data_IF_068116201433
#
_entry.id   IF_068116201433
#
_cell.length_a   1.000
_cell.length_b   1.000
_cell.length_c   1.000
_cell.angle_alpha   90.00
_cell.angle_beta   90.00
_cell.angle_gamma   90.00
#
_symmetry.space_group_name_H-M   'P 1'
#
loop_
_entity.id
_entity.type
_entity.pdbx_description
1 polymer ?
#
# COMPACT_ATOMS: atom_id res chain seq x y z
N UNK A 1 5.77 14.45 -13.63
CA UNK A 1 4.88 14.45 -12.29
C UNK A 1 6.17 13.23 -11.75
N UNK A 2 7.07 13.74 -10.88
CA UNK A 2 7.66 13.07 -10.19
C UNK A 2 7.05 12.38 -9.09
N UNK A 3 7.08 10.62 -8.65
CA UNK A 3 5.81 9.97 -7.77
C UNK A 3 7.09 9.97 -6.65
N UNK A 4 7.01 11.10 -5.33
CA UNK A 4 7.36 10.81 -4.21
C UNK A 4 7.59 12.16 -3.47
N UNK A 5 7.09 13.23 -3.35
CA UNK A 5 7.37 14.88 -2.93
C UNK A 5 7.38 14.76 -1.43
N UNK A 6 7.06 13.46 -0.80
CA UNK A 6 7.45 13.13 0.66
C UNK A 6 8.67 12.47 1.02
N UNK A 7 9.63 12.68 1.25
CA UNK A 7 10.70 11.90 1.76
C UNK A 7 9.81 11.73 3.57
N UNK A 8 10.66 10.70 3.89
CA UNK A 8 10.40 10.42 4.93
C UNK A 8 11.85 10.21 5.54
N UNK A 9 11.90 11.24 7.03
CA UNK A 9 13.26 11.14 7.25
C UNK A 9 12.71 10.10 8.81
N UNK A 10 14.37 9.12 8.84
CA UNK A 10 14.50 7.99 9.97
C UNK A 10 15.98 8.14 10.20
N UNK A 11 15.74 8.43 11.71
CA UNK A 11 17.55 8.10 12.29
C UNK A 11 17.70 6.43 12.59
N UNK A 12 18.96 6.08 12.16
CA UNK A 12 19.57 5.40 11.89
C UNK A 12 20.97 5.36 12.19
N UNK A 13 21.57 4.47 13.68
CA UNK A 13 22.76 4.45 14.30
C UNK A 13 23.55 5.93 14.42
N UNK A 14 22.39 6.99 15.01
CA UNK A 14 22.90 8.47 15.09
C UNK A 14 22.23 9.44 14.19
N UNK A 15 22.16 8.74 12.72
CA UNK A 15 22.69 9.34 11.74
C UNK A 15 20.90 9.70 10.97
N UNK A 16 20.76 10.76 10.27
CA UNK A 16 19.57 11.13 9.61
C UNK A 16 19.82 10.95 8.52
N UNK A 17 18.48 9.87 7.90
CA UNK A 17 18.86 9.36 6.05
C UNK A 17 17.06 10.43 5.73
N UNK A 18 17.19 10.58 4.57
CA UNK A 18 15.62 10.44 3.90
C UNK A 18 15.87 9.11 3.11
N UNK A 19 14.08 8.70 3.08
CA UNK A 19 13.62 7.37 2.51
C UNK A 19 12.78 8.17 1.12
N UNK A 20 13.30 7.62 -0.04
CA UNK A 20 12.33 7.99 -1.08
C UNK A 20 11.89 6.62 -1.54
N UNK A 21 10.52 7.07 -1.87
CA UNK A 21 9.31 5.68 -2.13
C UNK A 21 8.88 5.66 -3.85
N UNK A 22 9.91 5.86 -4.58
CA UNK A 22 9.67 6.03 -6.27
C UNK A 22 9.97 5.04 -7.22
N UNK A 23 9.75 5.38 -8.33
CA UNK A 23 10.03 4.14 -9.09
C UNK A 23 11.46 3.70 -9.43
N UNK A 24 12.40 4.55 -8.94
CA UNK A 24 13.90 4.01 -8.55
C UNK A 24 14.12 3.17 -7.36
N UNK A 25 13.12 2.93 -5.96
CA UNK A 25 13.27 2.50 -5.12
C UNK A 25 12.84 1.34 -5.49
N UNK A 26 11.41 1.09 -6.53
CA UNK A 26 11.02 -0.15 -6.45
C UNK A 26 11.87 -0.98 -7.56
N UNK A 27 12.64 -0.53 -8.31
CA UNK A 27 13.30 -1.07 -9.67
C UNK A 27 14.47 -1.88 -8.79
N UNK A 28 15.60 -0.74 -8.28
CA UNK A 28 16.69 -1.31 -7.22
C UNK A 28 16.09 -1.92 -6.02
N UNK A 29 15.04 -2.33 -5.73
CA UNK A 29 14.80 -3.33 -4.39
C UNK A 29 14.24 -4.31 -5.50
N UNK A 30 13.65 -4.49 -6.51
CA UNK A 30 13.39 -5.91 -7.44
C UNK A 30 14.61 -6.41 -7.67
N UNK A 31 16.08 -5.58 -8.24
CA UNK A 31 16.79 -5.99 -8.74
C UNK A 31 17.57 -6.02 -7.81
N UNK A 32 17.75 -6.29 -6.24
CA UNK A 32 18.94 -6.72 -5.46
C UNK A 32 18.11 -7.32 -4.65
N UNK A 33 17.20 -7.86 -4.83
CA UNK A 33 16.27 -8.66 -4.40
C UNK A 33 15.41 -10.00 -4.92
N UNK A 34 15.66 -9.96 -6.36
CA UNK A 34 14.99 -11.04 -7.07
C UNK A 34 13.62 -11.12 -6.83
N UNK A 35 12.57 -10.55 -5.83
CA UNK A 35 11.19 -10.17 -5.43
C UNK A 35 10.86 -9.09 -6.45
N UNK A 36 9.25 -9.44 -6.66
CA UNK A 36 8.81 -7.92 -7.02
C UNK A 36 7.93 -7.40 -6.14
N UNK A 37 8.27 -5.91 -6.32
CA UNK A 37 7.95 -4.91 -4.94
C UNK A 37 6.95 -4.79 -4.63
N UNK A 38 5.94 -5.47 -5.14
CA UNK A 38 4.75 -5.09 -4.55
C UNK A 38 4.00 -6.05 -4.11
N UNK A 39 4.42 -7.12 -4.57
CA UNK A 39 4.30 -8.53 -4.13
C UNK A 39 4.98 -8.92 -2.25
N UNK A 40 5.92 -8.08 -2.60
CA UNK A 40 6.71 -7.65 -1.08
C UNK A 40 5.88 -6.83 -0.18
N UNK A 41 5.28 -5.62 -0.79
CA UNK A 41 4.54 -4.54 -0.13
C UNK A 41 2.84 -5.34 0.37
N UNK A 42 2.52 -6.06 -0.71
CA UNK A 42 0.92 -7.22 -0.39
C UNK A 42 1.79 -7.80 0.78
N UNK A 43 2.17 -8.53 1.17
CA UNK A 43 3.12 -9.44 2.41
C UNK A 43 3.14 -8.85 3.31
N UNK A 44 3.58 -7.48 3.15
CA UNK A 44 3.66 -6.67 4.19
C UNK A 44 2.57 -6.36 4.83
N UNK A 45 1.44 -5.85 3.98
CA UNK A 45 0.25 -5.06 4.57
C UNK A 45 -0.66 -6.19 4.84
N UNK A 46 -0.55 -7.83 4.58
CA UNK A 46 -0.98 -8.71 4.82
C UNK A 46 -0.85 -9.14 6.22
N UNK A 47 0.35 -8.91 6.94
CA UNK A 47 0.85 -9.31 7.52
C UNK A 47 0.32 -8.55 9.18
N UNK A 48 0.54 -7.04 9.05
CA UNK A 48 0.32 -5.79 9.47
C UNK A 48 -1.30 -6.00 9.89
N UNK A 49 -2.09 -6.05 9.00
CA UNK A 49 -3.40 -6.27 9.20
C UNK A 49 -3.81 -7.80 10.08
N UNK A 50 -3.24 -8.61 9.87
CA UNK A 50 -3.47 -9.72 10.35
C UNK A 50 -3.12 -9.82 12.20
N UNK A 51 -1.92 -8.64 12.10
CA UNK A 51 -1.75 -8.03 13.75
C UNK A 51 -2.97 -7.32 14.24
N UNK A 52 -3.18 -5.85 13.31
CA UNK A 52 -3.66 -5.11 13.73
C UNK A 52 -5.08 -6.22 14.36
N UNK A 53 -6.01 -6.71 13.25
CA UNK A 53 -6.72 -7.63 13.63
C UNK A 53 -7.07 -8.74 14.84
N UNK A 54 -5.70 -9.07 15.46
CA UNK A 54 -5.11 -9.37 16.85
C UNK A 54 -5.24 -8.74 18.34
N UNK A 55 -4.84 -7.44 17.96
CA UNK A 55 -4.64 -6.40 18.43
C UNK A 55 -6.13 -6.11 19.34
N UNK A 56 -6.84 -5.66 18.28
CA UNK A 56 -8.21 -5.79 18.33
C UNK A 56 -9.04 -6.55 18.63
N UNK A 57 -8.41 -7.64 18.69
CA UNK A 57 -9.53 -8.72 18.88
C UNK A 57 -9.22 -9.02 20.63
N UNK A 58 -7.85 -8.53 21.07
CA UNK A 58 -7.22 -8.63 22.10
C UNK A 58 -7.88 -7.94 23.38
N UNK A 59 -8.56 -6.82 22.16
CA UNK A 59 -8.79 -5.56 22.99
C UNK A 59 -7.71 -4.70 24.14
N UNK A 60 -6.53 -4.83 23.15
CA UNK A 60 -5.59 -3.99 24.39
C UNK A 60 -5.83 -2.89 24.93
N UNK A 61 -6.21 -3.38 26.36
CA UNK A 61 -6.64 -1.66 27.02
C UNK A 61 -5.96 -0.97 28.01
N UNK A 62 -4.34 -1.24 27.00
CA UNK A 62 -3.36 -0.02 27.55
C UNK A 62 -2.61 -0.38 26.94
N UNK A 63 -1.78 1.02 26.99
CA UNK A 63 -0.70 1.29 25.90
C UNK A 63 0.55 0.31 25.91
N UNK A 64 0.92 -0.13 27.15
CA UNK A 64 1.75 -1.42 27.31
C UNK A 64 1.66 -2.77 26.39
N UNK A 65 0.32 -3.28 26.34
CA UNK A 65 0.05 -4.34 25.69
C UNK A 65 -0.40 -4.00 24.08
N UNK A 66 -0.34 -2.75 23.57
CA UNK A 66 -0.14 -2.03 22.39
C UNK A 66 0.96 -2.10 21.79
N UNK A 67 2.04 -1.70 22.93
CA UNK A 67 3.49 -1.92 22.62
C UNK A 67 4.41 -3.10 22.45
N UNK A 68 3.62 -4.81 23.19
CA UNK A 68 3.88 -5.81 23.11
C UNK A 68 3.61 -6.61 21.72
N UNK A 69 2.08 -5.53 21.18
CA UNK A 69 1.75 -6.59 20.12
C UNK A 69 2.36 -5.79 19.40
N UNK A 70 3.08 -4.63 18.74
CA UNK A 70 3.39 -3.71 18.16
C UNK A 70 4.79 -4.57 17.48
N UNK A 71 5.23 -5.26 18.79
CA UNK A 71 7.21 -5.86 18.80
C UNK A 71 6.88 -6.92 18.44
N UNK A 72 6.13 -8.19 18.56
CA UNK A 72 5.52 -9.29 17.91
C UNK A 72 5.01 -9.31 16.51
N UNK A 73 4.30 -7.77 16.33
CA UNK A 73 3.99 -7.70 14.89
C UNK A 73 5.35 -7.47 13.89
N UNK A 74 6.44 -6.48 14.58
CA UNK A 74 7.44 -6.31 13.90
C UNK A 74 8.47 -7.85 13.64
N UNK A 75 8.44 -8.82 14.67
CA UNK A 75 8.57 -10.27 14.41
C UNK A 75 8.11 -11.16 13.61
N UNK A 76 6.75 -11.25 13.54
CA UNK A 76 6.11 -11.55 12.53
C UNK A 76 6.29 -11.38 10.75
N UNK A 77 6.49 -10.23 10.64
CA UNK A 77 7.04 -9.49 9.74
C UNK A 77 8.34 -9.78 9.02
N UNK A 78 9.27 -9.90 9.81
CA UNK A 78 10.78 -10.46 10.01
C UNK A 78 10.93 -11.59 10.07
N UNK A 79 9.75 -12.54 10.06
CA UNK A 79 9.77 -14.06 9.52
C UNK A 79 9.11 -14.13 8.73
N UNK A 80 7.96 -13.49 8.05
CA UNK A 80 7.58 -13.95 6.62
C UNK A 80 8.31 -13.29 5.81
N UNK A 81 8.94 -11.95 5.64
CA UNK A 81 9.70 -11.38 4.75
C UNK A 81 11.37 -11.61 4.70
N UNK A 82 11.93 -11.55 6.12
CA UNK A 82 13.35 -11.77 6.22
C UNK A 82 14.02 -10.87 6.42
N UNK A 83 15.11 -10.66 6.83
CA UNK A 83 15.72 -9.47 7.40
C UNK A 83 16.62 -8.54 6.15
N UNK A 84 16.84 -9.82 4.84
CA UNK A 84 17.50 -9.46 4.11
C UNK A 84 17.00 -8.59 3.25
N UNK A 85 15.35 -8.77 3.34
CA UNK A 85 14.64 -8.18 2.47
C UNK A 85 14.57 -6.93 2.81
N UNK A 86 14.10 -6.27 4.16
CA UNK A 86 13.80 -5.31 5.13
C UNK A 86 15.40 -4.35 4.66
N UNK A 87 16.56 -5.13 4.66
CA UNK A 87 17.67 -4.50 4.26
C UNK A 87 17.68 -4.22 3.50
N UNK A 88 17.43 -5.06 2.33
CA UNK A 88 17.48 -4.15 0.42
C UNK A 88 15.92 -3.49 0.54
N UNK A 89 14.95 -3.17 0.62
CA UNK A 89 14.26 -2.08 1.05
C UNK A 89 14.48 -1.01 1.58
N UNK A 90 15.05 -0.85 2.54
CA UNK A 90 15.68 -0.15 3.50
C UNK A 90 16.99 0.89 2.15
N UNK A 91 17.82 0.10 1.96
CA UNK A 91 18.82 0.59 1.03
C UNK A 91 18.10 0.90 -0.52
N UNK A 92 17.50 0.46 -0.71
CA UNK A 92 16.72 0.51 -1.89
C UNK A 92 16.04 2.07 -1.94
N UNK A 93 15.59 2.64 -0.78
CA UNK A 93 14.85 3.56 -0.63
C UNK A 93 15.78 4.71 -0.01
N UNK A 94 17.15 4.24 -0.04
CA UNK A 94 18.40 5.62 1.11
C UNK A 94 19.08 6.00 -0.56
N UNK A 95 18.49 6.52 -1.81
CA UNK A 95 19.22 6.86 -2.74
C UNK A 95 18.84 8.36 -2.38
N UNK A 96 20.14 8.74 -3.07
CA UNK A 96 19.92 10.75 -3.25
C UNK A 96 20.25 10.53 -4.86
N UNK A 97 20.27 12.19 -5.32
CA UNK A 97 19.98 12.40 -6.23
C UNK A 97 20.99 13.49 -6.81
N UNK A 98 21.31 13.17 -7.70
CA UNK A 98 22.61 13.86 -8.20
C UNK A 98 22.02 15.54 -9.12
N UNK A 99 23.20 16.12 -9.74
CA UNK A 99 23.20 17.17 -10.24
C UNK A 99 22.16 16.89 -11.50
N UNK A 100 22.40 15.96 -12.10
CA UNK A 100 21.43 15.33 -12.90
C UNK A 100 20.11 14.69 -12.85
N UNK A 101 19.48 14.54 -11.74
CA UNK A 101 18.65 13.81 -11.41
C UNK A 101 18.48 12.07 -11.58
N UNK A 102 20.20 11.91 -11.67
CA UNK A 102 20.23 10.58 -11.07
C UNK A 102 20.18 10.06 -10.41
N UNK A 103 19.58 9.27 -9.70
CA UNK A 103 19.64 8.50 -8.42
C UNK A 103 20.85 7.91 -8.26
N UNK A 104 21.64 8.23 -7.22
CA UNK A 104 22.85 7.34 -6.64
C UNK A 104 22.74 6.74 -5.26
N UNK A 105 23.42 5.57 -4.95
CA UNK A 105 23.23 4.96 -3.52
C UNK A 105 24.60 5.07 -2.50
N UNK A 106 24.10 6.53 -1.53
CA UNK A 106 25.53 6.72 -0.89
C UNK A 106 25.76 5.90 0.19
N UNK A 107 25.45 4.53 0.06
CA UNK A 107 26.13 3.21 0.92
C UNK A 107 25.31 1.79 0.50
N UNK A 108 26.55 0.81 0.50
CA UNK A 108 25.73 -0.16 0.15
C UNK A 108 25.52 -0.95 1.09
N UNK A 109 24.05 -2.11 0.48
CA UNK A 109 23.59 -2.87 1.63
C UNK A 109 23.96 -3.00 2.69
N UNK A 110 25.49 -3.78 2.58
CA UNK A 110 25.87 -4.11 4.12
C UNK A 110 26.50 -2.87 4.87
N UNK A 111 26.64 -2.04 4.40
CA UNK A 111 26.60 -0.73 5.63
C UNK A 111 25.19 -0.27 6.25
N UNK A 112 24.17 -0.30 5.19
CA UNK A 112 22.88 -0.59 5.83
C UNK A 112 22.80 -1.15 6.66
N UNK A 113 22.94 -2.58 6.85
CA UNK A 113 22.40 -3.69 7.52
C UNK A 113 23.55 -3.74 8.53
N UNK A 114 24.52 -2.95 8.58
CA UNK A 114 25.11 -2.50 10.00
C UNK A 114 24.75 -1.10 10.85
N UNK A 115 23.91 -0.69 10.64
CA UNK A 115 22.93 0.40 10.76
C UNK A 115 21.58 0.07 11.33
N UNK A 116 21.39 -1.08 11.22
CA UNK A 116 19.70 -2.09 11.44
C UNK A 116 19.90 -2.80 12.91
N UNK A 117 20.06 -2.88 13.98
CA UNK A 117 19.39 -3.47 14.31
C UNK A 117 17.84 -3.97 14.78
N UNK A 118 17.79 -5.34 15.70
CA UNK A 118 16.20 -5.91 15.49
C UNK A 118 15.72 -5.03 16.19
N UNK A 119 15.74 -4.45 17.22
CA UNK A 119 15.15 -3.32 17.73
C UNK A 119 14.99 -2.21 17.36
N UNK A 120 15.48 -1.78 16.66
CA UNK A 120 15.33 -0.73 15.69
C UNK A 120 14.29 -0.87 14.36
N UNK A 121 14.37 -2.23 14.07
CA UNK A 121 13.50 -2.39 12.69
C UNK A 121 12.10 -2.82 13.22
N UNK A 122 12.05 -3.48 14.50
CA UNK A 122 10.44 -2.89 14.78
C UNK A 122 10.06 -1.59 15.33
N UNK A 123 10.41 -0.73 15.48
CA UNK A 123 9.99 1.02 15.78
C UNK A 123 9.64 1.33 14.46
N UNK A 124 10.68 0.90 13.15
CA UNK A 124 10.79 1.57 12.05
C UNK A 124 9.53 1.28 10.63
N UNK A 125 9.99 -0.24 10.83
CA UNK A 125 9.18 -1.03 10.28
C UNK A 125 7.57 -0.40 9.73
N UNK A 126 6.92 -0.49 10.97
CA UNK A 126 5.39 0.30 10.25
C UNK A 126 5.13 1.54 10.22
N UNK A 127 6.51 2.07 10.26
CA UNK A 127 6.35 3.90 9.72
C UNK A 127 6.58 3.98 8.36
N UNK A 128 7.48 3.26 8.22
CA UNK A 128 8.52 2.87 6.50
C UNK A 128 7.02 2.65 5.65
N UNK A 129 6.31 1.26 6.37
CA UNK A 129 5.39 1.01 5.30
C UNK A 129 4.29 2.35 5.41
N UNK A 130 3.83 2.27 6.56
CA UNK A 130 2.66 3.71 6.33
C UNK A 130 2.49 4.31 5.47
N UNK A 131 4.21 5.21 5.41
CA UNK A 131 4.48 6.19 4.72
C UNK A 131 4.76 5.87 3.36
N UNK A 132 4.72 4.70 2.82
CA UNK A 132 5.08 4.20 1.63
C UNK A 132 3.22 4.46 1.50
N UNK A 133 2.30 3.85 2.01
CA UNK A 133 1.15 3.89 1.64
C UNK A 133 0.68 5.05 0.99
N UNK A 134 1.05 6.21 2.09
CA UNK A 134 0.40 7.56 1.94
C UNK A 134 1.47 8.13 0.65
N UNK A 135 2.34 7.79 0.04
CA UNK A 135 2.99 7.77 -1.10
C UNK A 135 1.92 7.30 -2.10
N UNK A 136 1.42 6.49 -2.34
CA UNK A 136 0.76 6.06 -3.15
C UNK A 136 -0.79 6.97 -3.33
N UNK A 137 -1.08 7.41 -4.49
CA UNK A 137 -1.71 8.41 -4.55
C UNK A 137 -3.49 7.35 -4.90
N UNK A 138 -4.32 7.61 -3.86
CA UNK A 138 -5.53 6.92 -3.74
C UNK A 138 -5.70 5.75 -3.87
N UNK A 139 -5.34 5.00 -2.70
CA UNK A 139 -6.08 3.71 -2.36
C UNK A 139 -7.54 4.13 -1.56
N UNK A 140 -8.37 3.59 -2.13
CA UNK A 140 -9.34 4.71 -1.00
C UNK A 140 -9.40 4.37 0.77
N UNK A 141 -9.19 5.94 0.98
CA UNK A 141 -8.99 5.90 2.21
C UNK A 141 -9.96 5.08 3.21
N UNK A 142 -9.81 3.64 4.03
CA UNK A 142 -10.50 3.32 5.29
C UNK A 142 -10.74 4.10 6.42
N UNK A 143 -10.95 5.16 5.73
CA UNK A 143 -11.24 6.19 7.00
C UNK A 143 -12.49 6.93 6.41
N UNK A 144 -13.44 5.98 7.00
CA UNK A 144 -14.63 6.82 7.16
C UNK A 144 -15.36 5.60 7.74
N UNK A 145 -15.11 5.81 9.50
CA UNK A 145 -16.37 5.17 10.35
C UNK A 145 -17.71 5.80 10.01
N UNK A 146 -18.48 6.15 9.60
CA UNK A 146 -19.15 6.14 9.26
C UNK A 146 -20.53 5.24 9.40
N UNK A 147 -21.09 5.19 11.12
CA UNK A 147 -22.00 4.52 11.04
C UNK A 147 -23.45 4.24 10.12
N UNK A 148 -23.77 2.96 9.53
CA UNK A 148 -24.68 3.51 8.47
C UNK A 148 -26.15 4.28 9.06
N UNK A 149 -26.43 5.15 9.03
CA UNK A 149 -27.76 5.82 9.39
C UNK A 149 -28.74 5.54 7.84
N UNK A 150 -29.63 4.43 8.64
CA UNK A 150 -30.91 4.29 8.05
C UNK A 150 -31.40 5.39 6.70
N UNK A 151 -31.50 5.06 5.61
CA UNK A 151 -31.94 5.28 4.33
C UNK A 151 -33.92 6.21 5.05
N UNK A 152 -33.88 7.41 5.28
CA UNK A 152 -35.21 8.11 5.67
C UNK A 152 -35.65 8.17 4.12
N UNK A 153 -36.64 7.19 4.23
CA UNK A 153 -37.77 7.49 2.97
C UNK A 153 -37.89 8.76 2.40
N UNK A 154 -37.87 8.91 0.83
CA UNK A 154 -38.11 9.84 0.10
C UNK A 154 -39.26 10.39 0.40
N UNK A 155 -39.12 11.97 0.55
CA UNK A 155 -40.75 12.40 0.64
C UNK A 155 -41.05 12.52 -0.80
N UNK A 156 -42.54 12.30 -0.73
CA UNK A 156 -43.31 12.13 -2.14
C UNK A 156 -43.07 13.83 -2.13
N UNK A 157 -42.92 14.20 -3.17
CA UNK A 157 -43.06 15.24 -4.20
C UNK A 157 -42.85 15.02 -5.71
N UNK A 158 -43.90 14.40 -6.43
CA UNK A 158 -43.93 14.21 -7.74
C UNK A 158 -44.42 15.51 -8.22
N UNK A 159 -42.98 16.12 -9.27
CA UNK A 159 -43.28 17.18 -10.16
C UNK A 159 -43.24 16.81 -11.76
N UNK A 160 -43.75 15.74 -12.09
CA UNK A 160 -43.97 15.13 -13.48
C UNK A 160 -43.43 15.96 -14.80
N UNK A 161 -42.51 15.49 -15.14
CA UNK A 161 -41.76 15.75 -16.48
C UNK A 161 -41.69 14.61 -17.57
N UNK A 162 -42.24 15.10 -18.46
CA UNK A 162 -43.09 13.82 -19.50
C UNK A 162 -42.01 14.39 -20.46
N UNK A 163 -41.27 12.53 -21.05
CA UNK A 163 -39.94 12.80 -21.84
C UNK A 163 -39.56 11.66 -22.38
N UNK A 164 -40.18 11.15 -23.34
CA UNK A 164 -39.40 10.60 -24.60
C UNK A 164 -39.70 8.70 -24.48
N UNK A 165 -40.43 8.01 -24.60
CA UNK A 165 -39.83 6.46 -24.67
C UNK A 165 -39.25 6.57 -25.97
N UNK A 166 -37.60 5.96 -25.73
CA UNK A 166 -37.06 5.52 -27.36
C UNK A 166 -37.29 3.91 -27.15
N UNK A 167 -38.18 3.20 -27.35
CA UNK A 167 -37.72 1.98 -27.44
C UNK A 167 -36.98 1.04 -28.02
N UNK A 168 -35.28 0.66 -28.06
CA UNK A 168 -34.89 0.31 -28.45
C UNK A 168 -34.94 -1.01 -29.04
N UNK A 169 -34.94 -1.73 -30.27
CA UNK A 169 -35.33 -2.98 -30.80
C UNK A 169 -35.06 -4.00 -29.26
N UNK A 170 -35.97 -5.21 -28.82
CA UNK A 170 -36.07 -6.24 -27.95
C UNK A 170 -35.17 -7.20 -28.52
N UNK A 171 -34.11 -8.01 -28.03
CA UNK A 171 -33.43 -8.91 -28.34
C UNK A 171 -33.80 -9.90 -29.01
N UNK A 172 -35.15 -9.98 -28.85
CA UNK A 172 -35.80 -11.06 -30.07
C UNK A 172 -35.40 -11.15 -31.67
N UNK A 173 -35.35 -9.56 -31.83
CA UNK A 173 -34.73 -9.48 -33.04
C UNK A 173 -33.39 -9.26 -33.79
N UNK A 174 -32.69 -9.48 -32.64
CA UNK A 174 -31.21 -9.77 -33.47
C UNK A 174 -30.85 -11.10 -33.66
N UNK A 175 -31.77 -11.85 -32.45
CA UNK A 175 -31.49 -13.67 -32.65
C UNK A 175 -32.14 -14.08 -34.03
N UNK A 176 -32.64 -13.46 -34.81
CA UNK A 176 -33.50 -13.53 -36.33
C UNK A 176 -32.07 -13.42 -36.87
N UNK A 177 -31.33 -12.36 -36.79
CA UNK A 177 -30.73 -11.50 -37.87
C UNK A 177 -28.77 -12.31 -38.20
N UNK A 178 -29.22 -13.60 -37.21
CA UNK A 178 -27.58 -14.33 -36.98
C UNK A 178 -27.87 -15.57 -37.82
N UNK A 179 -29.03 -16.30 -38.35
CA UNK A 179 -29.07 -17.32 -38.72
C UNK A 179 -29.69 -17.88 -40.27
N UNK A 180 -29.18 -16.54 -41.24
CA UNK A 180 -29.17 -16.53 -42.82
C UNK A 180 -27.28 -15.90 -43.42
N UNK A 181 -26.41 -16.82 -42.52
CA UNK A 181 -25.25 -16.63 -42.97
C UNK A 181 -24.54 -17.83 -43.01
N UNK A 182 -25.48 -19.01 -43.29
CA UNK A 182 -24.32 -20.37 -43.30
C UNK A 182 -24.83 -21.02 -44.28
N UNK A 183 -24.96 -20.78 -45.94
CA UNK A 183 -24.80 -21.75 -46.95
C UNK A 183 -24.93 -20.58 -48.37
N UNK A 184 -24.26 -21.39 -48.83
CA UNK A 184 -23.87 -21.11 -50.65
C UNK A 184 -23.26 -19.93 -51.21
#
# INVERSE_FOLDING_TARGET
MNPTSKPITLTLGGEKYHLYFDLNTFTAFEEASGKFFLDFLASVQETLKGLQDAVNAAGAKSANEAATATEAASFQILRKIGLKDVQTFLWAAMHEYDSNGEPYWPKTRGQVGKLIDVANISTLLPTIIQANVDNFPDAPSTTESSRPTVPKAPDESLTHVSGGSVSGPSDAEILDSLTVRSEG
#
